data_IF_988397864563
#
_entry.id   IF_988397864563
#
_cell.length_a   1.000
_cell.length_b   1.000
_cell.length_c   1.000
_cell.angle_alpha   90.00
_cell.angle_beta   90.00
_cell.angle_gamma   90.00
#
_symmetry.space_group_name_H-M   'P 1'
#
loop_
_entity.id
_entity.type
_entity.pdbx_description
1 polymer ?
#
# COMPACT_ATOMS: atom_id res chain seq x y z
N UNK A 1 -36.33 3.04 7.98
CA UNK A 1 -35.85 4.04 7.25
C UNK A 1 -34.44 5.09 7.47
N UNK A 2 -33.36 4.56 6.62
CA UNK A 2 -32.13 5.00 6.27
C UNK A 2 -31.32 5.38 7.84
N UNK A 3 -30.88 3.89 8.09
CA UNK A 3 -29.67 4.77 8.92
C UNK A 3 -28.50 5.15 8.25
N UNK A 4 -28.54 6.01 8.33
CA UNK A 4 -27.01 6.97 7.39
C UNK A 4 -26.31 6.16 8.25
N UNK A 5 -25.66 5.02 7.91
CA UNK A 5 -24.10 4.28 8.92
C UNK A 5 -22.78 5.95 8.85
N UNK A 6 -22.65 6.42 9.78
CA UNK A 6 -21.74 7.50 10.00
C UNK A 6 -20.44 6.45 8.64
N UNK A 7 -20.20 7.34 7.79
CA UNK A 7 -18.71 7.02 6.87
C UNK A 7 -17.70 7.43 7.35
N UNK A 8 -17.39 6.50 8.74
CA UNK A 8 -16.20 6.66 9.10
C UNK A 8 -14.97 7.70 8.30
N UNK A 9 -14.74 9.01 8.83
CA UNK A 9 -13.50 9.51 8.47
C UNK A 9 -12.23 8.30 8.54
N UNK A 10 -11.91 8.23 6.98
CA UNK A 10 -10.81 6.66 7.06
C UNK A 10 -9.98 7.22 8.42
N UNK A 11 -9.95 6.41 9.32
CA UNK A 11 -9.06 6.15 10.73
C UNK A 11 -7.63 5.77 9.45
N UNK A 12 -6.46 6.09 10.02
CA UNK A 12 -5.29 6.50 9.69
C UNK A 12 -5.28 4.70 9.30
N UNK A 13 -4.44 4.31 8.77
CA UNK A 13 -4.32 3.06 8.01
C UNK A 13 -3.22 2.35 8.83
N UNK A 14 -3.29 1.43 9.73
CA UNK A 14 -2.26 1.05 10.10
C UNK A 14 -1.37 -0.05 9.39
N UNK A 15 -0.09 -0.17 9.94
CA UNK A 15 0.79 -1.38 8.96
C UNK A 15 0.19 -2.32 8.81
N UNK A 16 -0.73 -2.99 9.91
CA UNK A 16 -1.98 -4.13 9.63
C UNK A 16 -2.73 -3.98 8.12
N UNK A 17 -3.76 -3.06 8.36
CA UNK A 17 -4.84 -2.32 7.59
C UNK A 17 -4.13 -2.59 6.04
N UNK A 18 -2.28 -1.94 6.22
CA UNK A 18 -1.66 -1.86 4.91
C UNK A 18 -1.42 -2.64 4.11
N UNK A 19 -0.71 -4.19 5.41
CA UNK A 19 -0.25 -5.28 4.81
C UNK A 19 -1.85 -5.68 4.24
N UNK A 20 -3.17 -5.58 4.70
CA UNK A 20 -4.29 -6.76 4.26
C UNK A 20 -4.56 -6.08 2.81
N UNK A 21 -4.83 -4.62 2.72
CA UNK A 21 -4.49 -4.46 1.50
C UNK A 21 -3.93 -4.62 0.43
N UNK A 22 -2.97 -4.69 0.86
CA UNK A 22 -1.40 -5.11 -0.26
C UNK A 22 -1.84 -6.64 -0.79
N UNK A 23 -2.06 -7.02 0.46
CA UNK A 23 -2.11 -9.16 0.31
C UNK A 23 -3.50 -8.82 -0.75
N UNK A 24 -4.51 -7.68 -0.31
CA UNK A 24 -5.79 -7.83 -1.23
C UNK A 24 -5.49 -7.76 -2.43
N UNK A 25 -4.30 -7.20 -2.82
CA UNK A 25 -4.08 -6.53 -4.29
C UNK A 25 -3.06 -7.21 -5.02
N UNK A 26 -2.59 -8.70 -4.25
CA UNK A 26 -1.60 -10.19 -4.56
C UNK A 26 -2.61 -10.68 -5.02
N UNK A 27 -3.08 -10.34 -6.57
CA UNK A 27 -4.29 -11.55 -6.83
C UNK A 27 -3.96 -12.67 -7.48
N UNK A 28 -2.50 -12.78 -7.59
CA UNK A 28 -1.61 -13.61 -8.73
C UNK A 28 -1.57 -14.93 -7.13
N UNK A 29 -1.89 -14.44 -5.78
CA UNK A 29 -1.11 -15.17 -4.76
C UNK A 29 0.11 -15.95 -4.62
N UNK A 30 1.50 -15.30 -5.35
CA UNK A 30 2.27 -15.27 -5.70
C UNK A 30 3.40 -15.22 -4.41
N UNK A 31 3.15 -13.82 -3.14
CA UNK A 31 3.40 -13.77 -2.19
C UNK A 31 4.20 -12.57 -2.43
N UNK A 32 4.37 -12.04 -3.57
CA UNK A 32 5.19 -10.51 -3.69
C UNK A 32 3.43 -9.56 -4.56
N UNK A 33 4.10 -8.56 -4.26
CA UNK A 33 3.62 -7.74 -4.99
C UNK A 33 4.08 -6.76 -6.50
N UNK A 34 3.51 -7.02 -7.43
CA UNK A 34 4.44 -6.46 -8.56
C UNK A 34 3.99 -4.99 -8.37
N UNK A 35 5.12 -4.32 -9.73
CA UNK A 35 4.82 -2.58 -9.76
C UNK A 35 3.39 -2.34 -9.70
N UNK A 36 2.47 -2.97 -10.74
CA UNK A 36 1.22 -2.63 -11.14
C UNK A 36 0.36 -2.91 -10.22
N UNK A 37 0.14 -4.09 -9.35
CA UNK A 37 -0.49 -4.45 -8.44
C UNK A 37 -0.25 -3.59 -6.91
N UNK A 38 1.29 -2.82 -6.77
CA UNK A 38 1.33 -1.44 -5.94
C UNK A 38 0.82 -0.64 -6.19
N UNK A 39 0.80 -0.01 -8.06
CA UNK A 39 0.47 0.89 -7.85
C UNK A 39 -1.02 1.10 -8.24
N UNK A 40 -2.27 0.24 -8.24
CA UNK A 40 -3.22 -0.09 -7.89
C UNK A 40 -3.62 -0.07 -6.77
N UNK A 41 -2.73 -0.53 -5.16
CA UNK A 41 -2.92 -0.43 -4.40
C UNK A 41 -2.32 1.25 -3.68
N UNK A 42 -1.81 1.61 -4.30
CA UNK A 42 -1.62 3.07 -4.17
C UNK A 42 -2.29 4.00 -4.15
N UNK A 43 -3.40 3.93 -5.94
CA UNK A 43 -4.38 4.36 -6.22
C UNK A 43 -5.28 4.43 -5.34
N UNK A 44 -5.98 3.16 -5.15
CA UNK A 44 -6.89 2.76 -3.66
C UNK A 44 -6.70 3.82 -2.87
N UNK A 45 -5.36 3.81 -2.34
CA UNK A 45 -5.07 4.09 -0.96
C UNK A 45 -5.08 6.13 -1.38
N UNK A 46 -5.73 6.62 -2.29
CA UNK A 46 -6.12 8.07 -3.07
C UNK A 46 -4.44 8.77 -3.36
N UNK A 47 -3.55 7.73 -2.96
CA UNK A 47 -2.02 8.27 -3.82
C UNK A 47 -2.51 9.31 -4.54
N UNK A 48 -1.62 11.13 -4.92
CA UNK A 48 -1.96 11.84 -6.04
C UNK A 48 -1.21 11.16 -7.37
N UNK A 49 0.23 10.77 -7.07
CA UNK A 49 0.88 9.85 -7.72
C UNK A 49 0.97 8.21 -7.70
N UNK A 50 0.49 7.83 -7.99
CA UNK A 50 0.27 6.29 -7.40
C UNK A 50 1.74 5.40 -8.08
N UNK A 51 1.61 5.65 -9.27
CA UNK A 51 2.69 5.05 -10.29
C UNK A 51 3.91 5.10 -10.23
N UNK A 52 4.34 6.84 -9.54
CA UNK A 52 5.77 7.16 -9.66
C UNK A 52 6.36 7.12 -8.12
N UNK A 53 5.09 6.57 -7.09
CA UNK A 53 5.36 6.40 -5.41
C UNK A 53 5.55 5.16 -5.57
N UNK A 54 4.61 4.21 -6.37
CA UNK A 54 4.95 2.82 -7.04
C UNK A 54 6.39 2.40 -7.35
N UNK A 55 6.76 3.40 -8.44
CA UNK A 55 7.87 2.51 -8.85
C UNK A 55 9.30 3.16 -7.41
N UNK A 56 8.64 4.28 -7.13
CA UNK A 56 10.09 4.64 -6.08
C UNK A 56 9.88 3.64 -4.70
N UNK A 57 8.43 3.33 -4.28
CA UNK A 57 8.71 2.54 -3.04
C UNK A 57 9.56 1.65 -3.51
N UNK A 58 9.27 0.44 -4.56
CA UNK A 58 9.82 -0.48 -5.26
C UNK A 58 11.00 -0.54 -5.18
N UNK A 59 11.93 0.55 -5.84
CA UNK A 59 13.03 0.70 -5.70
C UNK A 59 13.73 1.16 -4.92
N UNK A 60 12.70 1.54 -3.87
CA UNK A 60 13.65 1.45 -2.36
C UNK A 60 13.33 0.10 -1.59
N UNK A 61 12.81 -0.78 -1.74
CA UNK A 61 12.44 -2.05 -1.07
C UNK A 61 12.69 -3.29 -1.79
N UNK A 62 12.79 -3.47 -3.57
CA UNK A 62 13.24 -4.27 -4.15
C UNK A 62 15.00 -4.58 -4.34
N UNK A 63 15.33 -4.81 -3.16
CA UNK A 63 16.75 -5.33 -3.03
C UNK A 63 17.07 -6.11 -3.50
N UNK A 64 16.67 -7.29 -4.02
CA UNK A 64 16.99 -8.80 -5.16
C UNK A 64 17.07 -8.07 -6.40
N UNK A 65 15.97 -7.18 -6.83
CA UNK A 65 16.21 -7.03 -8.20
C UNK A 65 15.14 -7.70 -8.97
N UNK A 66 14.46 -7.98 -8.68
CA UNK A 66 13.18 -9.40 -9.40
C UNK A 66 12.13 -7.99 -10.16
N UNK A 67 11.96 -6.89 -9.24
CA UNK A 67 11.21 -5.76 -9.57
C UNK A 67 9.12 -6.61 -8.83
N UNK A 68 9.45 -7.01 -7.62
CA UNK A 68 8.31 -8.15 -7.36
C UNK A 68 8.50 -7.39 -5.67
N UNK A 69 7.80 -6.96 -4.91
CA UNK A 69 7.97 -6.56 -3.77
C UNK A 69 7.41 -8.19 -2.87
N UNK A 70 8.80 -9.25 -2.68
CA UNK A 70 8.12 -10.37 -1.71
C UNK A 70 7.78 -9.95 -0.36
N UNK A 71 7.58 -10.76 0.88
CA UNK A 71 6.63 -11.17 1.83
C UNK A 71 7.77 -10.07 2.53
N UNK A 72 9.11 -10.38 2.63
CA UNK A 72 10.36 -10.03 3.51
C UNK A 72 10.37 -8.32 3.12
N UNK A 73 10.55 -7.83 1.73
CA UNK A 73 11.02 -6.58 1.17
C UNK A 73 8.99 -5.80 1.37
N UNK A 74 8.23 -6.37 2.12
CA UNK A 74 6.59 -5.94 1.91
C UNK A 74 6.57 -5.40 3.33
N UNK A 75 7.64 -5.29 4.55
CA UNK A 75 7.43 -5.11 5.44
C UNK A 75 8.25 -3.46 4.89
N UNK A 76 9.22 -3.35 4.60
CA UNK A 76 9.99 -2.49 3.86
C UNK A 76 8.76 -1.45 2.95
N UNK A 77 7.95 -1.88 2.48
CA UNK A 77 7.24 -0.82 1.57
C UNK A 77 6.17 -0.39 2.43
N UNK A 78 5.87 -1.26 4.30
CA UNK A 78 4.70 -0.43 4.87
C UNK A 78 5.46 0.57 5.56
N UNK A 79 6.62 0.35 5.91
CA UNK A 79 7.53 1.29 6.28
C UNK A 79 7.98 2.45 5.66
N UNK A 80 8.07 2.21 4.19
CA UNK A 80 7.86 3.97 3.01
C UNK A 80 6.84 4.35 2.91
N UNK A 81 5.33 3.39 2.81
CA UNK A 81 4.30 4.21 3.13
C UNK A 81 4.11 4.69 4.17
N UNK A 82 4.48 4.43 5.13
CA UNK A 82 4.16 4.92 6.81
C UNK A 82 5.05 6.37 6.60
N UNK A 83 6.16 6.34 6.52
CA UNK A 83 7.14 7.35 6.43
C UNK A 83 6.81 8.67 5.48
N UNK A 84 6.20 8.12 3.98
CA UNK A 84 5.34 9.07 2.90
C UNK A 84 4.53 9.59 3.66
N UNK A 85 3.79 9.41 4.59
CA UNK A 85 2.70 9.89 5.66
C UNK A 85 1.32 9.69 4.88
N UNK A 86 0.92 7.86 4.01
CA UNK A 86 0.27 7.32 3.80
C UNK A 86 -0.95 6.97 4.91
N UNK A 87 -0.33 7.26 5.98
CA UNK A 87 -0.29 6.71 7.14
C UNK A 87 -0.96 7.07 8.36
N UNK A 88 -0.41 8.47 7.82
CA UNK A 88 -0.82 9.68 9.38
C UNK A 88 -1.76 10.58 9.15
N UNK A 89 -2.56 10.70 10.20
CA UNK A 89 -3.32 11.56 10.44
C UNK A 89 -2.88 13.07 10.22
N UNK A 90 -3.40 13.91 9.37
CA UNK A 90 -2.94 15.44 9.80
C UNK A 90 -3.55 15.82 10.40
N UNK A 91 -3.14 16.24 11.52
CA UNK A 91 -3.61 16.96 12.58
C UNK A 91 -3.68 18.81 11.45
#
# INVERSE_FOLDING_TARGET
>A
MTRHAYVSKPAPLTEEQLLEILKKYDANHDGGLSKEELKAAFQSLGARLPGWRANRALHHVDTNGDGLVSGEELKGLIQYAKKHGYISATN
#
